data_IF_355582885101
#
_entry.id   IF_355582885101
#
_cell.length_a   1.000
_cell.length_b   1.000
_cell.length_c   1.000
_cell.angle_alpha   90.00
_cell.angle_beta   90.00
_cell.angle_gamma   90.00
#
_symmetry.space_group_name_H-M   'P 1'
#
loop_
_entity.id
_entity.type
_entity.pdbx_description
1 polymer ?
#
# COMPACT_ATOMS: atom_id res chain seq x y z
N UNK A 1 -0.35 -0.44 -23.09
CA UNK A 1 -0.36 -1.31 -22.39
C UNK A 1 0.94 -1.52 -21.99
N UNK A 2 1.54 -1.71 -21.21
CA UNK A 2 2.90 -2.24 -21.10
C UNK A 2 2.83 -3.73 -20.56
N UNK A 3 2.68 -4.62 -21.05
CA UNK A 3 2.74 -6.27 -20.55
C UNK A 3 4.00 -6.76 -20.20
N UNK A 4 5.08 -5.96 -21.05
CA UNK A 4 6.35 -6.59 -20.70
C UNK A 4 7.15 -6.14 -19.53
N UNK A 5 6.36 -4.58 -18.99
CA UNK A 5 6.97 -4.08 -17.66
C UNK A 5 6.94 -4.56 -16.52
N UNK A 6 8.40 -4.78 -16.14
CA UNK A 6 8.59 -5.84 -14.64
C UNK A 6 9.37 -5.24 -13.99
N UNK A 7 10.34 -4.68 -14.39
CA UNK A 7 11.16 -4.13 -13.20
C UNK A 7 11.86 -2.66 -13.32
N UNK A 8 11.89 -2.10 -12.77
CA UNK A 8 12.27 -0.63 -12.34
C UNK A 8 13.40 -0.34 -14.07
N UNK A 9 14.48 -1.30 -14.23
CA UNK A 9 15.07 -1.37 -15.13
C UNK A 9 14.76 -1.04 -16.85
N UNK A 10 13.67 -1.73 -16.28
CA UNK A 10 12.84 -1.54 -18.25
C UNK A 10 12.46 -0.82 -17.96
N UNK A 11 12.28 0.65 -17.54
CA UNK A 11 11.63 1.93 -17.78
C UNK A 11 13.01 2.61 -18.71
N UNK A 12 14.52 2.22 -18.52
CA UNK A 12 15.54 2.51 -19.80
C UNK A 12 15.17 2.50 -21.16
N UNK A 13 14.34 1.45 -21.23
CA UNK A 13 14.05 1.49 -23.28
C UNK A 13 12.87 3.26 -23.14
N UNK A 14 13.04 3.67 -24.03
CA UNK A 14 12.65 5.08 -24.40
C UNK A 14 11.12 4.84 -24.81
N UNK A 15 10.88 3.70 -25.15
CA UNK A 15 9.23 3.46 -25.49
C UNK A 15 8.64 3.23 -24.11
N UNK A 16 8.94 3.05 -23.39
CA UNK A 16 8.27 3.40 -21.83
C UNK A 16 8.11 4.92 -21.33
N UNK A 17 9.29 5.90 -21.68
CA UNK A 17 9.62 7.13 -20.99
C UNK A 17 8.28 7.92 -22.23
N UNK A 18 7.87 7.22 -23.20
CA UNK A 18 7.16 7.52 -24.34
C UNK A 18 5.76 7.85 -23.72
N UNK A 19 5.51 6.07 -23.23
CA UNK A 19 4.29 5.75 -22.86
C UNK A 19 3.45 6.60 -21.40
N UNK A 20 4.62 7.18 -20.58
CA UNK A 20 4.79 7.54 -19.21
C UNK A 20 4.96 9.15 -19.44
N UNK A 21 4.93 9.48 -20.54
CA UNK A 21 5.30 11.10 -21.25
C UNK A 21 4.48 11.90 -19.92
N UNK A 22 5.67 12.85 -19.66
CA UNK A 22 5.28 14.13 -18.80
C UNK A 22 4.84 14.99 -19.15
N UNK A 23 3.50 15.55 -19.18
CA UNK A 23 2.36 16.34 -19.72
C UNK A 23 3.10 18.01 -19.78
N UNK A 24 3.98 18.21 -18.82
CA UNK A 24 4.78 19.51 -19.02
C UNK A 24 6.18 19.10 -19.15
N UNK A 25 7.04 18.46 -19.42
CA UNK A 25 8.05 18.37 -19.66
C UNK A 25 7.72 16.99 -21.57
N UNK A 26 7.66 17.33 -22.50
CA UNK A 26 7.58 16.11 -23.56
C UNK A 26 8.72 15.48 -23.86
N UNK A 27 10.03 15.79 -23.25
CA UNK A 27 11.12 14.62 -23.37
C UNK A 27 11.83 14.13 -22.28
N UNK A 28 10.48 13.74 -21.58
CA UNK A 28 10.81 12.58 -20.37
C UNK A 28 9.33 12.07 -19.76
N UNK A 29 9.76 10.97 -19.10
CA UNK A 29 8.52 10.26 -18.37
C UNK A 29 8.54 11.29 -16.97
N UNK A 30 6.99 10.95 -16.45
CA UNK A 30 6.59 11.40 -15.09
C UNK A 30 6.60 10.05 -13.89
N UNK A 31 7.09 10.27 -12.91
CA UNK A 31 6.92 9.13 -12.04
C UNK A 31 6.45 10.05 -11.03
N UNK A 32 4.83 9.73 -10.43
CA UNK A 32 4.05 10.43 -9.50
C UNK A 32 4.77 9.94 -8.38
N UNK A 33 4.99 10.91 -6.95
CA UNK A 33 5.59 10.79 -5.73
C UNK A 33 4.76 11.06 -4.14
N UNK A 34 4.57 10.62 -3.33
CA UNK A 34 3.48 10.85 -2.34
C UNK A 34 3.68 12.13 -1.68
N UNK A 35 2.71 12.15 -0.65
CA UNK A 35 2.25 13.10 -0.24
C UNK A 35 3.99 14.30 0.20
N UNK A 36 3.88 15.77 -0.17
CA UNK A 36 4.43 16.25 0.68
C UNK A 36 4.96 15.92 2.44
N UNK A 37 6.18 16.03 2.79
CA UNK A 37 6.60 15.55 4.50
C UNK A 37 6.38 14.36 4.27
N UNK A 38 6.29 13.13 3.84
CA UNK A 38 6.82 12.07 3.88
C UNK A 38 7.78 11.18 3.11
N UNK A 39 8.35 10.07 3.44
CA UNK A 39 9.61 9.83 3.45
C UNK A 39 10.40 10.01 1.85
N UNK A 40 9.13 8.95 1.05
CA UNK A 40 8.66 8.83 -0.49
C UNK A 40 9.16 10.16 -0.75
N UNK A 41 8.69 11.35 -0.08
CA UNK A 41 9.32 12.99 -1.04
C UNK A 41 10.51 12.74 -1.60
N UNK A 42 11.85 12.16 -0.54
CA UNK A 42 12.96 12.13 -0.43
C UNK A 42 13.62 11.12 -1.41
N UNK A 43 12.93 9.99 -1.28
CA UNK A 43 13.33 8.56 -1.65
C UNK A 43 13.08 7.85 -2.76
N UNK A 44 11.90 8.38 -3.54
CA UNK A 44 12.02 8.24 -4.83
C UNK A 44 12.35 9.13 -6.11
N UNK A 45 13.12 10.40 -5.72
CA UNK A 45 13.86 10.82 -6.56
C UNK A 45 15.53 10.21 -6.61
N UNK A 46 15.64 9.90 -5.44
CA UNK A 46 17.03 9.02 -5.01
C UNK A 46 17.70 7.85 -5.62
N UNK A 47 16.00 6.48 -5.42
CA UNK A 47 15.78 5.54 -6.18
C UNK A 47 15.69 6.06 -8.02
N UNK A 48 15.04 7.19 -8.47
CA UNK A 48 15.55 6.91 -9.74
C UNK A 48 16.72 7.58 -10.26
N UNK A 49 17.30 8.61 -9.35
CA UNK A 49 19.21 8.57 -9.71
C UNK A 49 20.06 7.09 -9.70
N UNK A 50 19.63 6.68 -8.74
CA UNK A 50 20.07 5.38 -8.17
C UNK A 50 20.14 4.34 -9.60
N UNK A 51 18.79 4.15 -9.97
CA UNK A 51 18.48 3.48 -10.75
C UNK A 51 18.90 3.92 -12.73
N UNK A 52 19.44 5.21 -12.47
CA UNK A 52 20.36 5.86 -13.55
C UNK A 52 19.06 6.04 -14.79
N UNK A 53 17.85 6.22 -14.34
CA UNK A 53 16.64 7.16 -14.86
C UNK A 53 16.19 8.67 -14.52
N UNK A 54 17.07 9.64 -14.10
CA UNK A 54 16.94 10.83 -13.97
C UNK A 54 17.41 11.75 -14.94
N UNK A 55 17.70 11.26 -15.91
CA UNK A 55 18.17 12.30 -17.19
C UNK A 55 16.38 11.46 -18.28
N UNK A 56 15.80 10.43 -17.73
CA UNK A 56 14.92 10.54 -18.72
C UNK A 56 13.37 10.42 -17.85
N UNK A 57 12.69 10.48 -16.73
CA UNK A 57 12.22 10.76 -15.79
C UNK A 57 11.92 11.92 -14.52
N UNK A 58 11.20 12.58 -14.83
CA UNK A 58 10.80 13.54 -13.75
C UNK A 58 10.06 13.05 -12.47
N UNK A 59 10.20 13.38 -11.39
CA UNK A 59 9.38 13.00 -10.21
C UNK A 59 7.98 14.25 -10.28
N UNK A 60 6.98 14.06 -9.48
CA UNK A 60 6.04 14.77 -9.29
C UNK A 60 5.30 14.68 -7.90
N UNK A 61 5.40 15.10 -6.53
CA UNK A 61 4.94 15.11 -5.41
C UNK A 61 3.17 15.00 -5.44
N UNK A 62 2.37 14.63 -5.54
CA UNK A 62 0.76 14.50 -5.32
C UNK A 62 0.82 15.56 -4.25
N UNK A 63 -0.63 16.21 -4.52
CA UNK A 63 -0.69 17.10 -3.09
C UNK A 63 -1.01 16.65 -2.09
N UNK A 64 -1.59 15.72 -2.02
CA UNK A 64 -2.14 14.96 -0.61
C UNK A 64 -2.35 13.00 -1.50
N UNK A 65 -2.80 12.22 -0.29
CA UNK A 65 -2.91 10.73 -0.42
C UNK A 65 -4.15 10.55 -1.68
N UNK A 66 -5.07 11.40 -1.03
CA UNK A 66 -6.34 11.19 -1.78
C UNK A 66 -6.36 11.64 -3.24
N UNK A 67 -5.41 13.04 -3.17
CA UNK A 67 -4.67 13.34 -4.82
C UNK A 67 -3.94 12.50 -5.79
N UNK A 68 -3.21 11.29 -5.16
CA UNK A 68 -2.36 10.49 -5.59
C UNK A 68 -3.55 9.40 -5.95
N UNK A 69 -4.48 8.91 -5.17
CA UNK A 69 -5.30 8.05 -5.25
C UNK A 69 -5.91 8.22 -6.32
N UNK A 70 -7.24 9.49 -6.06
CA UNK A 70 -8.02 9.90 -7.76
C UNK A 70 -6.79 10.03 -9.02
N UNK A 71 -6.19 10.04 -9.47
CA UNK A 71 -5.11 10.09 -10.47
C UNK A 71 -4.70 8.91 -10.97
N UNK A 72 -4.20 7.74 -9.89
CA UNK A 72 -4.46 6.43 -10.50
C UNK A 72 -6.18 5.42 -10.81
N UNK A 73 -6.24 5.84 -10.06
CA UNK A 73 -8.11 5.50 -10.17
C UNK A 73 -8.37 6.36 -11.14
N UNK A 74 -8.47 7.67 -11.89
CA UNK A 74 -8.69 8.06 -12.95
C UNK A 74 -8.43 7.57 -14.02
N UNK A 75 -6.57 7.45 -13.94
CA UNK A 75 -5.84 6.45 -15.33
C UNK A 75 -7.04 5.16 -15.43
N UNK A 76 -6.51 4.49 -14.46
CA UNK A 76 -7.19 3.18 -14.40
C UNK A 76 -7.95 2.87 -15.13
N UNK A 77 -9.45 3.66 -14.76
CA UNK A 77 -10.65 3.81 -15.07
C UNK A 77 -10.93 3.61 -16.77
N UNK A 78 -10.09 4.95 -17.48
CA UNK A 78 -9.97 5.60 -18.77
C UNK A 78 -8.75 4.53 -19.76
N UNK A 79 -8.12 2.89 -19.06
CA UNK A 79 -7.12 2.83 -18.89
C UNK A 79 -6.12 3.51 -20.14
N UNK A 80 -5.86 4.80 -19.12
CA UNK A 80 -4.54 5.68 -19.24
C UNK A 80 -3.25 5.10 -18.54
N UNK A 81 -1.99 4.86 -19.31
CA UNK A 81 -1.08 4.33 -18.47
C UNK A 81 -0.55 5.66 -17.06
N UNK A 82 -0.06 4.58 -15.95
CA UNK A 82 0.22 6.03 -14.88
C UNK A 82 1.62 5.09 -14.76
N UNK A 83 2.22 6.38 -13.96
CA UNK A 83 3.22 5.20 -13.15
C UNK A 83 3.68 6.05 -12.10
N UNK A 84 3.91 5.51 -10.61
CA UNK A 84 4.09 6.13 -9.28
C UNK A 84 4.26 5.30 -8.24
N UNK A 85 4.85 6.14 -6.92
CA UNK A 85 4.91 5.09 -5.98
C UNK A 85 3.53 5.33 -5.44
N UNK A 86 3.44 4.18 -4.45
CA UNK A 86 1.59 3.61 -3.88
C UNK A 86 2.78 2.76 -2.64
N UNK A 87 1.77 2.75 -1.40
CA UNK A 87 2.10 1.92 -0.52
C UNK A 87 1.03 0.97 -0.27
N UNK A 88 0.94 0.25 0.54
CA UNK A 88 0.30 -0.89 1.16
C UNK A 88 0.09 -1.49 2.54
N UNK A 89 -0.69 -1.54 3.16
CA UNK A 89 -1.88 -2.01 2.79
C UNK A 89 -3.10 -0.82 2.31
N UNK A 90 -3.53 -0.46 1.01
CA UNK A 90 -4.65 0.71 0.80
C UNK A 90 -5.49 0.19 0.19
N UNK A 91 -7.05 0.73 0.25
CA UNK A 91 -7.77 0.32 -0.44
C UNK A 91 -7.89 0.52 -2.17
N UNK A 92 -7.08 1.26 -2.71
CA UNK A 92 -6.74 1.27 -4.01
C UNK A 92 -5.95 0.24 -4.60
N UNK A 93 -5.10 -0.29 -3.67
CA UNK A 93 -3.97 -1.72 -3.82
C UNK A 93 -4.79 -2.95 -3.56
N UNK A 94 -6.29 -2.82 -2.85
CA UNK A 94 -7.03 -4.00 -2.75
C UNK A 94 -7.86 -4.24 -4.21
N UNK A 95 -8.22 -2.49 -4.47
CA UNK A 95 -9.58 -2.74 -4.89
C UNK A 95 -8.97 -2.80 -6.96
N UNK A 96 -7.68 -2.24 -7.51
CA UNK A 96 -7.58 -2.20 -9.12
C UNK A 96 -6.13 -3.34 -9.17
N UNK A 97 -6.32 -3.98 -10.24
CA UNK A 97 -5.17 -4.63 -10.63
C UNK A 97 -3.92 -3.55 -11.47
N UNK A 98 -2.94 -3.51 -9.90
CA UNK A 98 -1.68 -3.16 -10.13
C UNK A 98 -0.39 -3.68 -9.96
N UNK A 99 0.39 -3.25 -11.09
CA UNK A 99 1.86 -4.42 -10.93
C UNK A 99 2.69 -3.32 -10.39
N UNK A 100 3.29 -4.10 -8.98
CA UNK A 100 4.42 -3.70 -8.58
C UNK A 100 5.54 -3.89 -9.54
N UNK A 101 6.55 -2.88 -9.84
CA UNK A 101 7.77 -2.86 -10.29
C UNK A 101 8.84 -3.74 -9.65
N UNK A 102 9.31 -4.45 -9.89
CA UNK A 102 10.47 -5.12 -9.28
C UNK A 102 11.82 -4.10 -9.46
N UNK A 103 12.37 -4.16 -7.99
CA UNK A 103 13.50 -3.54 -7.57
C UNK A 103 14.40 -4.42 -7.15
N UNK A 104 16.17 -3.96 -6.84
CA UNK A 104 16.77 -4.80 -6.29
C UNK A 104 16.24 -4.95 -4.83
N UNK A 105 16.27 -5.99 -4.44
CA UNK A 105 15.96 -6.79 -2.87
C UNK A 105 16.57 -5.66 -2.11
N UNK A 106 16.03 -5.29 -1.01
CA UNK A 106 16.10 -4.35 0.10
C UNK A 106 17.43 -4.94 0.78
N UNK A 107 18.62 -4.12 0.82
CA UNK A 107 19.93 -4.19 1.05
C UNK A 107 20.19 -2.98 2.14
N UNK A 108 20.24 -3.27 3.40
CA UNK A 108 20.24 -1.44 4.21
C UNK A 108 21.95 -0.48 3.74
N UNK A 109 23.07 -1.61 3.42
CA UNK A 109 24.03 -0.52 3.09
C UNK A 109 23.90 -0.18 1.70
N UNK A 110 23.27 -0.66 0.63
CA UNK A 110 22.98 0.55 -0.55
C UNK A 110 21.36 1.36 0.06
N UNK A 111 20.94 1.00 1.11
CA UNK A 111 19.41 1.86 1.30
C UNK A 111 20.26 3.13 1.80
N UNK A 112 21.12 3.20 2.90
CA UNK A 112 22.00 4.11 3.31
C UNK A 112 22.74 4.79 2.67
N UNK A 113 23.38 4.45 0.98
CA UNK A 113 24.41 5.31 0.75
C UNK A 113 23.23 5.85 -0.53
N UNK A 114 22.86 5.36 -1.14
CA UNK A 114 21.46 5.65 -2.45
C UNK A 114 20.46 5.58 -3.04
N UNK A 115 19.45 4.52 -1.69
CA UNK A 115 18.19 4.22 -1.69
C UNK A 115 17.86 3.09 -3.08
N UNK A 116 19.12 2.67 -3.86
CA UNK A 116 19.18 1.81 -5.35
C UNK A 116 18.56 0.43 -5.30
N UNK A 117 17.97 0.57 -3.58
CA UNK A 117 17.02 -0.65 -3.51
C UNK A 117 15.94 -0.59 -3.33
N UNK A 118 14.80 -1.70 -3.54
CA UNK A 118 13.28 -1.90 -2.57
C UNK A 118 13.14 -1.20 -1.27
N UNK A 119 12.07 -0.97 -0.68
CA UNK A 119 11.97 -0.25 0.44
C UNK A 119 11.53 -1.23 1.55
N UNK A 120 12.19 -1.57 2.68
CA UNK A 120 12.42 -2.77 3.62
C UNK A 120 10.92 -2.69 3.86
N UNK A 121 10.53 -3.97 4.02
CA UNK A 121 9.31 -4.40 4.77
C UNK A 121 9.25 -3.67 6.14
N UNK A 122 8.07 -3.41 6.00
CA UNK A 122 7.37 -2.93 7.71
C UNK A 122 6.52 -3.60 8.39
N UNK A 123 7.16 -4.05 9.61
CA UNK A 123 6.30 -4.40 10.59
C UNK A 123 5.01 -3.67 10.87
N UNK A 124 3.89 -3.93 11.00
CA UNK A 124 2.72 -3.04 11.72
C UNK A 124 2.63 -3.62 13.11
N UNK A 125 2.65 -2.96 14.11
CA UNK A 125 3.09 -2.90 15.16
C UNK A 125 1.54 -2.58 16.45
N UNK A 126 0.87 -3.39 17.14
CA UNK A 126 0.36 -2.90 18.17
C UNK A 126 1.10 -2.17 19.51
N UNK A 127 0.79 -0.69 19.18
CA UNK A 127 1.24 -0.16 20.79
C UNK A 127 0.55 -0.22 21.89
N UNK A 128 0.64 -0.03 22.94
CA UNK A 128 -0.62 0.37 24.45
C UNK A 128 0.50 0.86 25.41
N UNK A 129 -0.33 1.20 26.42
CA UNK A 129 0.07 1.89 27.43
C UNK A 129 0.82 1.03 28.16
N UNK A 130 1.69 0.82 28.91
CA UNK A 130 2.50 -0.30 29.65
C UNK A 130 1.33 -0.99 30.83
N UNK A 131 0.89 -0.23 32.11
CA UNK A 131 -0.08 -0.72 32.80
C UNK A 131 -1.65 -1.02 32.01
N UNK A 132 -1.71 -1.13 30.52
CA UNK A 132 -2.63 -1.78 29.87
C UNK A 132 -2.76 -3.65 30.23
N UNK A 133 -1.43 -4.05 29.91
CA UNK A 133 -1.05 -5.71 30.52
C UNK A 133 -2.22 -6.10 31.93
N UNK A 134 -1.52 -5.17 32.72
CA UNK A 134 -2.30 -5.80 33.95
C UNK A 134 -4.12 -5.28 34.15
N UNK A 135 -4.57 -4.48 33.23
CA UNK A 135 -5.82 -3.65 33.50
C UNK A 135 -6.96 -5.18 32.39
N UNK A 136 -6.09 -5.34 31.24
CA UNK A 136 -6.46 -6.39 30.36
C UNK A 136 -6.13 -7.19 29.91
N UNK A 137 -5.75 -8.51 30.65
CA UNK A 137 -4.78 -9.10 30.25
C UNK A 137 -5.11 -10.31 29.47
N UNK A 138 -6.65 -10.53 29.63
CA UNK A 138 -6.69 -11.28 28.30
C UNK A 138 -7.35 -10.83 26.93
N UNK A 139 -7.70 -9.53 26.80
CA UNK A 139 -7.10 -8.33 25.81
C UNK A 139 -5.55 -8.60 24.83
N UNK A 140 -4.75 -8.35 26.03
CA UNK A 140 -3.33 -8.16 25.64
C UNK A 140 -2.60 -9.21 25.76
N UNK A 141 -3.42 -10.55 25.36
CA UNK A 141 -3.29 -12.10 24.92
C UNK A 141 -3.55 -12.22 23.74
N UNK A 142 -4.27 -11.19 23.57
CA UNK A 142 -5.78 -11.32 22.12
C UNK A 142 -4.57 -10.76 21.22
N UNK A 143 -3.66 -9.70 21.42
CA UNK A 143 -2.69 -9.24 21.14
C UNK A 143 -2.00 -9.23 20.31
N UNK A 144 -1.36 -10.37 21.12
CA UNK A 144 0.34 -11.03 20.75
C UNK A 144 -0.29 -12.01 19.80
N UNK A 145 -1.62 -12.48 20.04
CA UNK A 145 -1.50 -13.32 18.69
C UNK A 145 -2.40 -12.67 17.36
N UNK A 146 -2.57 -11.29 17.07
CA UNK A 146 -2.93 -10.64 16.00
C UNK A 146 -2.04 -10.47 14.97
N UNK A 147 -2.98 -11.16 13.77
CA UNK A 147 -1.63 -11.41 12.96
C UNK A 147 -2.87 -10.75 11.66
N UNK A 148 -2.63 -10.03 10.63
CA UNK A 148 -3.36 -9.65 9.49
C UNK A 148 -2.24 -9.35 8.58
N UNK A 149 -2.38 -10.59 7.60
CA UNK A 149 -1.83 -10.26 5.79
C UNK A 149 -1.88 -8.75 5.30
N UNK A 150 -1.44 -8.47 4.67
CA UNK A 150 -1.77 -7.49 3.77
C UNK A 150 -2.74 -7.59 2.59
N UNK A 151 -3.29 -8.62 1.95
CA UNK A 151 -3.97 -9.45 1.19
C UNK A 151 -5.35 -9.35 2.06
N UNK A 152 -5.29 -9.62 3.11
CA UNK A 152 -6.88 -9.44 3.77
C UNK A 152 -7.01 -7.87 4.72
N UNK A 153 -5.96 -7.35 4.91
CA UNK A 153 -6.12 -5.40 4.65
C UNK A 153 -6.48 -4.88 3.88
N UNK A 154 -5.95 -5.42 2.75
CA UNK A 154 -6.73 -4.46 1.19
C UNK A 154 -7.71 -5.22 0.45
N UNK A 155 -8.57 -6.26 0.93
CA UNK A 155 -10.05 -6.58 0.91
C UNK A 155 -11.21 -6.38 1.89
N UNK A 156 -10.87 -5.80 3.15
CA UNK A 156 -11.63 -5.20 3.39
C UNK A 156 -11.45 -3.38 3.31
N UNK A 157 -10.56 -3.34 3.07
CA UNK A 157 -10.09 -1.04 2.90
C UNK A 157 -11.46 -1.56 1.36
N UNK A 158 -10.81 -2.12 0.51
CA UNK A 158 -11.61 -2.17 -0.69
C UNK A 158 -13.23 -2.65 -0.34
N UNK A 159 -13.48 -3.60 0.75
CA UNK A 159 -14.91 -3.35 0.69
C UNK A 159 -15.78 -1.86 1.47
N UNK A 160 -14.68 -1.18 2.21
CA UNK A 160 -15.40 -0.24 2.62
C UNK A 160 -15.45 0.80 1.97
N UNK A 161 -14.57 1.07 1.10
CA UNK A 161 -14.55 1.73 -0.44
C UNK A 161 -15.75 1.66 -1.19
N UNK A 162 -16.20 0.73 -1.26
CA UNK A 162 -16.66 -0.17 -2.66
C UNK A 162 -18.47 0.78 -2.23
N UNK A 163 -18.54 -0.05 -0.55
CA UNK A 163 -19.44 0.24 -0.38
C UNK A 163 -19.99 1.82 0.41
N UNK A 164 -19.27 2.51 0.81
CA UNK A 164 -18.68 3.86 1.31
C UNK A 164 -19.38 3.83 2.62
N UNK A 165 -19.15 2.59 2.97
CA UNK A 165 -19.08 2.44 4.54
C UNK A 165 -18.55 3.01 5.38
N UNK A 166 -18.54 2.71 6.88
CA UNK A 166 -18.24 3.63 8.01
C UNK A 166 -16.81 2.17 8.52
N UNK A 167 -15.92 2.64 9.02
CA UNK A 167 -14.89 1.46 9.21
C UNK A 167 -15.30 0.54 10.44
N UNK A 168 -16.75 0.50 11.01
CA UNK A 168 -17.46 -0.19 11.75
C UNK A 168 -17.79 -1.43 10.61
N UNK A 169 -18.72 -0.76 9.57
CA UNK A 169 -19.36 -1.95 8.71
C UNK A 169 -18.32 -2.49 7.83
N UNK A 170 -16.63 -2.37 7.79
CA UNK A 170 -16.07 -3.14 7.40
C UNK A 170 -15.46 -4.21 8.29
N UNK A 171 -15.06 -3.31 9.52
CA UNK A 171 -15.03 -4.30 10.87
C UNK A 171 -16.07 -5.61 10.80
N UNK A 172 -17.30 -5.04 10.77
CA UNK A 172 -18.40 -6.29 10.61
C UNK A 172 -18.26 -7.24 9.68
N UNK A 173 -18.15 -6.56 8.39
CA UNK A 173 -18.12 -7.22 7.06
C UNK A 173 -16.82 -8.22 7.36
N UNK A 174 -15.54 -7.90 8.00
CA UNK A 174 -14.27 -8.81 8.35
C UNK A 174 -14.57 -10.19 9.58
N UNK A 175 -15.25 -9.34 10.26
CA UNK A 175 -15.93 -10.90 11.21
C UNK A 175 -16.90 -11.54 10.94
N UNK A 176 -17.87 -11.76 9.97
CA UNK A 176 -19.21 -12.38 9.16
C UNK A 176 -18.15 -13.26 8.04
N UNK A 177 -16.76 -12.48 7.54
CA UNK A 177 -16.40 -13.25 6.07
C UNK A 177 -14.88 -13.72 6.45
N UNK A 178 -14.15 -14.06 7.35
CA UNK A 178 -12.79 -13.72 7.75
C UNK A 178 -12.51 -14.58 9.03
N UNK A 179 -13.76 -15.37 9.42
CA UNK A 179 -13.88 -16.39 10.60
C UNK A 179 -12.32 -16.85 10.41
N UNK A 180 -11.86 -18.03 9.96
CA UNK A 180 -10.97 -18.68 9.70
C UNK A 180 -9.50 -18.01 10.06
N UNK A 181 -9.78 -16.73 9.69
CA UNK A 181 -8.66 -15.61 10.32
C UNK A 181 -8.30 -15.02 11.95
N UNK A 182 -9.70 -14.74 12.54
CA UNK A 182 -10.05 -13.44 13.14
C UNK A 182 -10.43 -14.64 15.20
N UNK A 183 -10.43 -15.67 14.63
CA UNK A 183 -10.61 -16.82 15.30
C UNK A 183 -9.70 -17.70 15.68
N UNK A 184 -8.46 -17.22 15.21
CA UNK A 184 -6.68 -17.56 15.86
C UNK A 184 -6.68 -16.65 17.15
N UNK A 185 -7.24 -15.63 17.13
CA UNK A 185 -6.70 -14.41 18.27
C UNK A 185 -7.19 -14.73 19.29
N UNK A 186 -8.38 -14.97 19.41
CA UNK A 186 -9.37 -15.22 20.78
C UNK A 186 -10.17 -16.06 21.27
N UNK A 187 -10.19 -16.30 22.15
CA UNK A 187 -10.19 -17.84 22.79
C UNK A 187 -12.05 -18.58 21.89
N UNK A 188 -12.57 -19.90 22.14
CA UNK A 188 -13.65 -20.26 21.18
C UNK A 188 -14.57 -19.54 22.07
N UNK A 189 -14.90 -19.25 23.15
CA UNK A 189 -15.87 -18.62 23.66
C UNK A 189 -15.90 -17.48 23.42
N UNK A 190 -15.23 -16.30 23.23
CA UNK A 190 -15.09 -14.91 22.54
C UNK A 190 -15.56 -15.03 21.21
N UNK A 191 -14.81 -16.13 20.14
CA UNK A 191 -15.65 -16.39 19.00
C UNK A 191 -16.89 -16.12 18.94
N UNK A 192 -17.39 -17.64 19.43
CA UNK A 192 -18.96 -17.81 19.68
C UNK A 192 -20.01 -16.23 20.22
N UNK A 193 -19.27 -15.69 21.00
CA UNK A 193 -19.77 -14.43 21.53
C UNK A 193 -19.76 -12.97 20.41
N UNK A 194 -19.10 -13.10 19.58
CA UNK A 194 -19.02 -12.07 18.29
C UNK A 194 -19.18 -12.87 17.52
N UNK A 195 -19.60 -13.70 17.48
CA UNK A 195 -20.00 -14.43 15.72
C UNK A 195 -22.00 -14.01 16.19
N UNK A 196 -22.60 -14.66 17.60
CA UNK A 196 -23.67 -13.89 17.95
C UNK A 196 -24.13 -12.59 17.31
N UNK A 197 -23.27 -11.82 17.86
CA UNK A 197 -23.66 -10.27 18.31
C UNK A 197 -23.48 -9.72 16.44
N UNK A 198 -22.44 -10.29 15.63
CA UNK A 198 -22.52 -9.69 14.42
C UNK A 198 -23.78 -10.19 13.63
N UNK A 199 -24.35 -11.64 14.08
CA UNK A 199 -25.35 -11.93 13.25
C UNK A 199 -26.41 -11.19 12.63
N UNK A 200 -27.64 -10.33 13.39
CA UNK A 200 -28.21 -9.66 12.92
C UNK A 200 -27.82 -7.89 12.64
N UNK A 201 -25.95 -7.71 12.60
CA UNK A 201 -25.98 -6.16 12.13
C UNK A 201 -25.36 -6.36 10.31
#
# INVERSE_FOLDING_TARGET
MAPDLKTVFDLEDPKYMELFANPENKNKGLVLNGPPGWECEIVIPLQIEAYGLAEEYDTLNAGSSEGLFASLKSAYDKGEPWLGYLWGPTWIAGALDLTLLEEPAYDEDVWDDNYGCAWPSVDLFIASHTGFVDKAPDVAEMFTKWELDTATLDEVLAYMNETGGEPVDAAVWFLKNKESIWTKFVTSEAANKVKEAVADM
#
